data_IF_301833200169
#
_entry.id   IF_301833200169
#
_cell.length_a   1.000
_cell.length_b   1.000
_cell.length_c   1.000
_cell.angle_alpha   90.00
_cell.angle_beta   90.00
_cell.angle_gamma   90.00
#
_symmetry.space_group_name_H-M   'P 1'
#
loop_
_entity.id
_entity.type
_entity.pdbx_description
1 polymer ?
#
# COMPACT_ATOMS: atom_id res chain seq x y z
N UNK A 1 -18.43 -30.47 10.02
CA UNK A 1 -17.29 -30.46 8.48
C UNK A 1 -16.46 -29.50 8.24
N UNK A 2 -15.41 -29.51 8.22
CA UNK A 2 -14.31 -28.32 8.24
C UNK A 2 -14.55 -27.47 6.78
N UNK A 3 -15.12 -25.93 7.44
CA UNK A 3 -15.30 -25.45 6.12
C UNK A 3 -13.88 -25.02 5.53
N UNK A 4 -13.60 -25.08 4.55
CA UNK A 4 -12.46 -25.08 3.37
C UNK A 4 -12.33 -23.78 2.83
N UNK A 5 -11.11 -23.36 3.65
CA UNK A 5 -10.84 -21.72 3.51
C UNK A 5 -11.08 -21.46 1.74
N UNK A 6 -11.41 -20.36 1.54
CA UNK A 6 -11.77 -19.75 -0.05
C UNK A 6 -10.00 -19.39 -0.14
N UNK A 7 -9.61 -19.89 -1.23
CA UNK A 7 -8.12 -19.35 -1.89
C UNK A 7 -8.18 -18.91 -2.84
N UNK A 8 -7.17 -17.92 -2.71
CA UNK A 8 -6.89 -16.38 -3.10
C UNK A 8 -5.44 -16.19 -3.45
N UNK A 9 -5.44 -15.45 -5.01
CA UNK A 9 -3.85 -15.22 -5.03
C UNK A 9 -4.16 -13.52 -5.70
N UNK A 10 -3.50 -12.62 -5.15
CA UNK A 10 -3.26 -11.41 -6.26
C UNK A 10 -2.04 -10.97 -6.76
N UNK A 11 -1.56 -10.65 -7.76
CA UNK A 11 -0.03 -10.48 -8.36
C UNK A 11 -0.29 -8.93 -9.15
N UNK A 12 0.53 -8.40 -8.80
CA UNK A 12 0.56 -6.63 -9.44
C UNK A 12 1.96 -5.96 -8.99
N UNK A 13 1.47 -4.23 -8.61
CA UNK A 13 2.22 -3.58 -8.33
C UNK A 13 2.04 -2.63 -7.09
N UNK A 14 2.70 -2.42 -6.23
CA UNK A 14 2.45 -1.91 -4.96
C UNK A 14 2.95 -0.66 -5.53
N UNK A 15 3.01 0.71 -4.41
CA UNK A 15 2.97 1.98 -4.60
C UNK A 15 2.79 2.65 -3.31
N UNK A 16 3.93 2.39 -2.49
CA UNK A 16 3.88 2.78 -1.39
C UNK A 16 4.60 4.33 -0.96
N UNK A 17 3.46 4.45 -0.33
CA UNK A 17 3.98 6.26 0.02
C UNK A 17 3.87 6.17 1.80
N UNK A 18 4.99 6.81 2.39
CA UNK A 18 4.72 6.90 3.76
C UNK A 18 5.59 7.91 4.62
N UNK A 19 5.03 8.14 5.57
CA UNK A 19 5.69 9.69 6.59
C UNK A 19 6.61 9.62 6.95
N UNK A 20 7.95 8.23 6.59
CA UNK A 20 9.28 8.01 7.20
C UNK A 20 10.10 9.16 5.96
N UNK A 21 11.24 8.89 6.67
CA UNK A 21 12.58 9.19 6.05
C UNK A 21 12.71 8.02 4.87
N UNK A 22 13.34 8.53 3.30
CA UNK A 22 13.17 7.32 2.42
C UNK A 22 13.77 6.58 2.63
N UNK A 23 13.77 5.60 2.19
CA UNK A 23 13.98 4.10 3.05
C UNK A 23 13.49 3.14 4.00
N UNK A 24 12.03 3.49 4.33
CA UNK A 24 12.01 3.28 5.19
C UNK A 24 12.32 2.56 6.26
N UNK A 25 12.86 2.80 7.57
CA UNK A 25 13.37 1.63 8.61
C UNK A 25 12.44 0.77 9.41
N UNK A 26 11.17 1.18 9.20
CA UNK A 26 9.98 -0.06 9.37
C UNK A 26 10.79 -1.45 9.07
N UNK A 27 11.04 -1.02 7.71
CA UNK A 27 11.54 -2.55 6.90
C UNK A 27 13.10 -3.07 7.53
N UNK A 28 13.63 -2.75 8.14
CA UNK A 28 15.05 -3.34 8.83
C UNK A 28 14.73 -3.55 10.75
N UNK A 29 14.29 -2.26 10.66
CA UNK A 29 14.40 -1.82 12.39
C UNK A 29 12.69 -2.81 12.75
N UNK A 30 11.45 -2.45 12.38
CA UNK A 30 10.52 -2.42 12.40
C UNK A 30 9.61 -1.43 13.11
N UNK A 31 10.38 -0.38 13.42
CA UNK A 31 10.37 0.77 13.66
C UNK A 31 10.13 2.31 12.76
N UNK A 32 9.45 2.79 12.53
CA UNK A 32 9.52 4.32 11.66
C UNK A 32 10.23 5.40 11.93
N UNK A 33 10.88 6.09 10.89
CA UNK A 33 11.94 7.52 11.26
C UNK A 33 10.86 8.50 10.95
N UNK A 34 9.64 8.52 11.42
CA UNK A 34 8.84 9.77 11.33
C UNK A 34 9.01 10.20 13.02
N UNK A 35 9.46 11.62 12.68
CA UNK A 35 9.47 12.56 13.87
C UNK A 35 8.95 12.38 15.04
N UNK A 36 7.68 12.14 15.24
CA UNK A 36 6.63 11.49 16.29
C UNK A 36 6.79 10.10 16.59
N UNK A 37 7.24 9.16 15.60
CA UNK A 37 7.09 7.48 15.65
C UNK A 37 6.22 7.14 15.29
N UNK A 38 4.89 8.06 14.74
CA UNK A 38 3.61 7.19 14.08
C UNK A 38 3.92 6.40 12.71
N UNK A 39 3.34 5.63 12.31
CA UNK A 39 3.39 5.24 10.69
C UNK A 39 2.07 5.78 10.08
N UNK A 40 2.38 6.31 9.05
CA UNK A 40 1.26 6.90 8.08
C UNK A 40 2.13 6.61 6.88
N UNK A 41 0.54 6.42 5.80
CA UNK A 41 0.86 5.89 4.55
C UNK A 41 -0.35 5.92 3.90
N UNK A 42 0.17 6.25 2.39
CA UNK A 42 -0.46 5.54 1.41
C UNK A 42 -0.16 4.78 0.46
N UNK A 43 -0.93 3.43 0.54
CA UNK A 43 -0.39 2.28 -0.55
C UNK A 43 -1.67 2.23 -1.72
N UNK A 44 -1.23 2.00 -3.21
CA UNK A 44 -1.40 1.92 -4.10
C UNK A 44 -1.44 0.36 -4.09
N UNK A 45 -2.35 -0.25 -4.61
CA UNK A 45 -2.33 -1.64 -5.00
C UNK A 45 -3.07 -1.80 -6.28
N UNK A 46 -2.16 -1.76 -7.26
CA UNK A 46 -2.50 -2.29 -8.64
C UNK A 46 -2.61 -4.04 -9.06
N UNK A 47 -3.54 -4.83 -8.72
CA UNK A 47 -3.73 -5.81 -9.12
C UNK A 47 -4.11 -6.20 -10.24
N UNK A 48 -3.09 -6.87 -11.59
CA UNK A 48 -2.52 -7.06 -12.62
C UNK A 48 -3.73 -8.76 -13.00
N UNK A 49 -3.23 -9.67 -11.89
CA UNK A 49 -3.76 -10.88 -11.79
C UNK A 49 -4.45 -11.16 -10.57
N UNK A 50 -5.33 -11.71 -10.35
CA UNK A 50 -6.28 -11.89 -8.85
C UNK A 50 -7.27 -12.20 -8.94
N UNK A 51 -7.25 -13.61 -8.34
CA UNK A 51 -8.81 -14.52 -7.90
C UNK A 51 -9.27 -14.76 -6.52
N UNK A 52 -10.18 -14.95 -6.02
CA UNK A 52 -10.73 -15.26 -4.96
C UNK A 52 -11.90 -16.41 -5.01
N UNK A 53 -11.27 -17.50 -4.79
CA UNK A 53 -12.36 -18.47 -5.15
C UNK A 53 -12.53 -18.23 -6.83
N UNK A 54 -13.87 -18.37 -6.94
CA UNK A 54 -14.57 -17.84 -8.46
C UNK A 54 -14.23 -16.26 -8.95
N UNK A 55 -14.31 -15.59 -7.66
CA UNK A 55 -14.20 -14.04 -8.22
C UNK A 55 -13.35 -13.57 -8.79
N UNK A 56 -13.05 -13.16 -10.06
CA UNK A 56 -12.19 -12.59 -10.82
C UNK A 56 -12.05 -11.28 -9.94
N UNK A 57 -10.36 -10.81 -9.82
CA UNK A 57 -10.07 -9.27 -9.15
C UNK A 57 -9.12 -8.71 -9.80
N UNK A 58 -8.63 -9.60 -11.34
CA UNK A 58 -8.02 -8.82 -12.10
C UNK A 58 -8.12 -7.06 -12.66
N UNK A 59 -7.33 -6.58 -12.49
CA UNK A 59 -7.73 -5.21 -13.22
C UNK A 59 -7.85 -4.19 -12.11
N UNK A 60 -8.39 -4.80 -11.00
CA UNK A 60 -8.59 -3.66 -10.03
C UNK A 60 -7.02 -3.27 -10.09
N UNK A 61 -7.52 -1.59 -9.56
CA UNK A 61 -6.52 -0.67 -8.87
C UNK A 61 -7.53 -0.04 -7.56
N UNK A 62 -6.87 -0.53 -6.77
CA UNK A 62 -7.46 0.28 -5.03
C UNK A 62 -6.61 0.78 -3.99
N UNK A 63 -6.53 1.40 -3.06
CA UNK A 63 -5.83 1.50 -2.03
C UNK A 63 -5.90 1.71 -1.01
N UNK A 64 -5.11 1.82 0.17
CA UNK A 64 -5.29 2.15 1.27
C UNK A 64 -4.50 3.04 1.89
N UNK A 65 -5.29 3.71 3.00
CA UNK A 65 -4.89 4.74 3.65
C UNK A 65 -4.67 4.60 5.36
N UNK A 66 -3.23 4.76 5.20
CA UNK A 66 -3.53 3.92 6.84
C UNK A 66 -2.83 5.17 7.98
N UNK A 67 -3.36 4.87 8.78
CA UNK A 67 -2.51 6.13 10.06
C UNK A 67 -2.50 4.97 11.55
N UNK A 68 -1.12 4.72 11.53
CA UNK A 68 -0.91 3.97 12.83
C UNK A 68 -0.38 5.19 13.91
N UNK A 69 -0.70 5.14 15.33
CA UNK A 69 -0.30 6.15 16.41
C UNK A 69 1.20 5.99 16.24
N UNK A 70 1.79 4.61 16.47
CA UNK A 70 3.32 4.23 16.26
C UNK A 70 3.55 3.03 15.27
N UNK A 71 4.71 2.46 15.70
CA UNK A 71 4.48 1.32 14.78
C UNK A 71 3.77 0.19 14.87
N UNK A 72 3.72 -0.63 13.30
CA UNK A 72 2.81 -0.98 12.87
C UNK A 72 2.42 -2.27 13.82
N UNK A 73 3.50 -2.86 13.93
CA UNK A 73 3.49 -3.76 14.99
C UNK A 73 2.64 -4.16 16.24
N UNK A 74 2.76 -2.29 16.98
CA UNK A 74 2.32 -2.13 18.32
C UNK A 74 0.42 -2.27 18.13
N UNK A 75 0.14 -1.85 16.79
CA UNK A 75 -1.96 -1.98 16.69
C UNK A 75 -2.06 -0.88 16.74
N UNK A 76 -3.34 -0.64 16.91
CA UNK A 76 -4.00 0.71 17.25
C UNK A 76 -4.57 1.28 15.94
N UNK A 77 -4.15 0.73 14.72
CA UNK A 77 -4.27 1.85 13.02
C UNK A 77 -5.54 1.87 12.70
N UNK A 78 -5.48 2.69 11.79
CA UNK A 78 -6.88 3.20 10.72
C UNK A 78 -6.40 2.40 9.74
N UNK A 79 -7.79 2.17 9.08
CA UNK A 79 -7.57 2.31 7.18
C UNK A 79 -9.25 2.96 6.71
N UNK A 80 -8.61 3.37 5.66
CA UNK A 80 -9.69 3.45 5.03
C UNK A 80 -9.11 3.54 3.64
N UNK A 81 -10.47 2.54 2.58
CA UNK A 81 -9.46 1.76 1.80
C UNK A 81 -10.15 2.60 0.83
N UNK A 82 -9.38 3.02 -0.45
CA UNK A 82 -10.33 3.30 -1.93
C UNK A 82 -10.66 1.96 -3.01
N UNK A 83 -10.81 2.22 -3.28
CA UNK A 83 -11.77 1.37 -4.26
C UNK A 83 -12.64 1.63 -5.42
N UNK A 84 -12.25 1.06 -6.39
CA UNK A 84 -12.98 1.78 -7.87
C UNK A 84 -14.72 2.31 -8.05
N UNK A 85 -15.30 3.14 -8.35
CA UNK A 85 -16.88 3.41 -8.39
C UNK A 85 -17.38 2.58 -9.11
N UNK A 86 -16.86 1.88 -9.77
CA UNK A 86 -17.81 0.61 -10.16
C UNK A 86 -17.28 -0.47 -10.12
N UNK A 87 -16.73 -0.95 -8.53
CA UNK A 87 -16.36 -2.29 -8.25
C UNK A 87 -17.63 -3.08 -8.04
N UNK A 88 -17.58 -4.41 -8.53
CA UNK A 88 -18.61 -5.33 -8.26
C UNK A 88 -19.04 -5.82 -6.59
N UNK A 89 -19.99 -5.97 -6.02
CA UNK A 89 -20.15 -6.56 -4.59
C UNK A 89 -19.43 -7.49 -4.16
N UNK A 90 -19.47 -8.46 -4.98
CA UNK A 90 -18.36 -10.08 -4.85
C UNK A 90 -16.93 -9.70 -5.09
N UNK A 91 -16.62 -8.43 -5.46
CA UNK A 91 -15.49 -8.41 -5.35
C UNK A 91 -14.70 -7.38 -4.37
N UNK A 92 -15.62 -6.64 -4.42
CA UNK A 92 -15.56 -5.46 -2.77
C UNK A 92 -15.41 -6.76 -1.50
N UNK A 93 -16.81 -7.48 -1.29
CA UNK A 93 -16.22 -8.50 -0.30
C UNK A 93 -14.98 -9.32 -0.60
N UNK A 94 -14.79 -9.69 -1.61
CA UNK A 94 -13.72 -10.57 -1.34
C UNK A 94 -12.45 -9.59 -1.10
N UNK A 95 -12.51 -8.61 -1.94
CA UNK A 95 -11.08 -8.03 -1.19
C UNK A 95 -11.32 -7.69 0.19
N UNK A 96 -12.68 -7.12 1.07
CA UNK A 96 -12.23 -7.01 1.90
C UNK A 96 -11.98 -7.94 3.02
N UNK A 97 -12.33 -9.46 2.42
CA UNK A 97 -12.02 -10.19 3.23
C UNK A 97 -10.45 -10.99 3.48
N UNK A 98 -9.78 -10.27 2.05
CA UNK A 98 -8.32 -10.43 2.01
C UNK A 98 -8.13 -9.63 2.53
N UNK A 99 -7.82 -8.15 2.74
CA UNK A 99 -7.17 -6.90 3.62
C UNK A 99 -7.38 -6.81 4.80
N UNK A 100 -8.58 -7.71 5.59
CA UNK A 100 -8.77 -7.82 6.91
C UNK A 100 -8.21 -8.95 7.69
N UNK A 101 -7.44 -9.61 6.76
CA UNK A 101 -7.12 -11.49 7.08
C UNK A 101 -7.55 -12.10 7.41
N UNK A 102 -9.14 -12.10 6.74
CA UNK A 102 -9.96 -12.71 7.03
C UNK A 102 -9.88 -14.21 6.70
N UNK A 103 -8.94 -14.52 5.27
CA UNK A 103 -9.03 -15.22 4.67
C UNK A 103 -7.42 -16.09 4.61
N UNK A 104 -6.67 -15.23 5.79
CA UNK A 104 -5.44 -15.77 6.07
C UNK A 104 -4.80 -15.29 4.69
N UNK A 105 -3.07 -15.61 5.40
CA UNK A 105 -2.26 -15.63 3.80
C UNK A 105 -1.44 -14.23 4.10
N UNK A 106 -0.44 -14.21 4.01
CA UNK A 106 0.62 -12.95 3.63
C UNK A 106 0.29 -11.74 2.49
N UNK A 107 0.10 -10.96 3.22
CA UNK A 107 0.61 -10.19 4.03
C UNK A 107 -0.66 -10.06 5.20
N UNK A 108 -1.84 -10.29 4.46
CA UNK A 108 -2.75 -9.71 5.38
C UNK A 108 -3.43 -10.26 6.39
N UNK A 109 -3.27 -11.61 6.55
CA UNK A 109 -3.16 -12.30 8.18
C UNK A 109 -2.40 -11.49 9.38
N UNK A 110 -1.63 -10.95 8.83
CA UNK A 110 -0.40 -10.11 9.87
C UNK A 110 -1.06 -8.65 10.19
N UNK A 111 -1.43 -8.00 8.39
CA UNK A 111 -1.55 -6.40 8.85
C UNK A 111 -2.87 -6.31 9.09
N UNK A 112 -3.87 -7.25 8.74
CA UNK A 112 -5.12 -6.76 8.94
C UNK A 112 -5.23 -7.05 10.83
N UNK A 113 -4.27 -7.51 11.47
CA UNK A 113 -4.73 -7.76 12.86
C UNK A 113 -4.19 -6.03 13.70
N UNK A 114 -3.44 -5.29 12.87
CA UNK A 114 -3.01 -4.21 13.15
C UNK A 114 -4.02 -2.92 13.13
N UNK A 115 -4.69 -3.03 12.44
CA UNK A 115 -5.53 -1.59 12.30
C UNK A 115 -7.33 -2.29 11.94
N UNK A 116 -7.89 -1.27 12.56
CA UNK A 116 -9.43 -1.07 12.09
C UNK A 116 -9.87 -0.58 10.71
N UNK A 117 -10.86 -0.95 10.31
CA UNK A 117 -11.51 -0.29 8.68
C UNK A 117 -12.34 1.46 9.10
N UNK A 118 -11.78 2.01 9.09
CA UNK A 118 -12.30 3.59 9.98
C UNK A 118 -13.59 3.72 8.13
N UNK A 119 -13.36 3.56 7.05
CA UNK A 119 -13.60 3.89 5.95
C UNK A 119 -13.71 3.44 4.55
N UNK A 120 -14.73 3.65 3.59
CA UNK A 120 -14.33 3.03 2.32
C UNK A 120 -14.63 4.26 1.80
N UNK A 121 -14.03 4.67 0.51
CA UNK A 121 -14.20 5.67 -0.53
C UNK A 121 -14.06 4.81 -1.80
N UNK A 122 -15.46 5.09 -2.71
CA UNK A 122 -15.96 4.99 -3.98
C UNK A 122 -14.90 5.58 -5.20
N UNK A 123 -14.38 5.07 -5.63
CA UNK A 123 -13.72 6.55 -6.68
C UNK A 123 -12.49 5.65 -7.71
N UNK A 124 -12.65 6.29 -8.80
CA UNK A 124 -11.46 5.61 -9.83
C UNK A 124 -10.51 6.43 -9.68
N UNK A 125 -9.09 5.39 -9.76
CA UNK A 125 -8.06 5.98 -9.66
C UNK A 125 -7.10 5.98 -10.83
N UNK A 126 -6.50 7.25 -10.99
CA UNK A 126 -5.46 7.33 -12.08
C UNK A 126 -4.22 6.66 -11.95
N UNK A 127 -3.58 5.93 -12.22
CA UNK A 127 -2.39 5.26 -11.78
C UNK A 127 -2.01 5.72 -13.42
N UNK A 128 -0.38 6.37 -13.17
CA UNK A 128 0.95 6.78 -14.24
C UNK A 128 2.06 6.33 -13.54
N UNK A 129 2.60 4.64 -14.22
CA UNK A 129 2.81 3.58 -14.24
C UNK A 129 4.56 4.25 -14.84
N UNK A 130 5.27 4.81 -14.28
CA UNK A 130 6.49 5.32 -15.44
C UNK A 130 7.49 5.17 -14.09
N UNK A 131 7.81 4.02 -13.23
CA UNK A 131 8.67 3.20 -13.12
C UNK A 131 8.83 4.25 -11.41
N UNK A 132 9.77 5.13 -11.00
CA UNK A 132 10.06 5.70 -9.85
C UNK A 132 9.41 7.21 -10.04
N UNK A 133 8.98 7.50 -11.20
CA UNK A 133 8.37 8.85 -11.36
C UNK A 133 6.89 8.57 -11.89
N UNK A 134 6.49 7.25 -11.26
CA UNK A 134 4.97 7.60 -11.29
C UNK A 134 3.93 8.17 -10.34
N UNK A 135 2.84 8.16 -10.68
CA UNK A 135 1.54 9.14 -9.74
C UNK A 135 0.66 8.30 -9.76
N UNK A 136 0.01 8.43 -8.33
CA UNK A 136 -1.59 7.85 -8.41
C UNK A 136 -2.29 9.04 -8.00
N UNK A 137 -3.42 9.17 -8.62
CA UNK A 137 -4.39 10.61 -8.46
C UNK A 137 -5.58 9.45 -8.10
N UNK A 138 -6.58 10.72 -7.12
CA UNK A 138 -7.95 10.63 -6.93
C UNK A 138 -8.82 11.90 -7.06
N UNK A 139 -9.00 12.47 -7.78
CA UNK A 139 -9.70 13.91 -7.79
C UNK A 139 -10.72 14.45 -6.49
N UNK A 140 -9.84 15.24 -5.77
CA UNK A 140 -10.20 15.96 -4.52
C UNK A 140 -9.75 15.08 -3.01
N UNK A 141 -9.26 13.85 -3.61
CA UNK A 141 -8.81 12.39 -2.73
C UNK A 141 -7.29 12.48 -2.75
N UNK A 142 -6.91 11.86 -3.70
CA UNK A 142 -5.66 11.78 -3.69
C UNK A 142 -4.63 12.22 -4.51
N UNK A 143 -3.78 12.65 -4.24
CA UNK A 143 -2.18 13.10 -5.15
C UNK A 143 -1.08 12.30 -4.70
N UNK A 144 -0.30 11.72 -5.06
CA UNK A 144 0.91 11.05 -4.87
C UNK A 144 1.65 11.28 -6.28
N UNK A 145 3.10 11.11 -5.85
CA UNK A 145 4.17 11.35 -6.70
C UNK A 145 5.54 10.81 -6.21
N UNK A 146 5.90 10.29 -7.11
CA UNK A 146 7.18 9.19 -6.57
C UNK A 146 8.65 10.22 -7.81
N UNK A 147 9.52 10.21 -7.22
CA UNK A 147 10.63 10.44 -7.57
C UNK A 147 11.63 9.73 -7.54
N UNK A 148 12.84 9.40 -8.48
CA UNK A 148 14.14 8.77 -8.29
C UNK A 148 14.81 10.13 -7.41
N UNK A 149 15.74 9.35 -6.34
CA UNK A 149 16.85 10.25 -5.97
C UNK A 149 17.65 10.92 -6.85
N UNK A 150 18.61 11.93 -6.38
CA UNK A 150 19.21 12.74 -6.91
C UNK A 150 20.60 12.46 -6.39
N UNK A 151 21.61 12.46 -7.42
CA UNK A 151 23.11 12.63 -6.50
C UNK A 151 23.05 14.27 -6.02
N UNK A 152 23.11 14.27 -4.84
CA UNK A 152 23.80 16.14 -4.26
C UNK A 152 24.75 16.66 -5.33
N UNK A 153 25.99 15.66 -5.49
CA UNK A 153 26.57 16.76 -5.86
C UNK A 153 26.47 16.86 -7.73
N UNK A 154 25.83 15.86 -8.65
CA UNK A 154 25.73 16.44 -9.66
C UNK A 154 24.36 16.61 -10.10
N UNK A 155 23.29 15.97 -9.46
CA UNK A 155 22.37 15.96 -10.18
C UNK A 155 21.45 14.89 -10.44
N UNK A 156 22.26 14.55 -10.74
CA UNK A 156 22.08 13.44 -11.97
C UNK A 156 21.10 12.16 -10.99
N UNK A 157 20.34 11.40 -11.85
CA UNK A 157 18.92 10.01 -11.17
C UNK A 157 20.05 9.27 -10.83
N UNK A 158 19.60 8.79 -9.46
CA UNK A 158 20.70 7.34 -8.51
C UNK A 158 19.36 6.38 -7.93
N UNK A 159 19.68 5.74 -8.54
CA UNK A 159 18.93 4.35 -8.93
C UNK A 159 19.51 3.87 -7.05
N UNK A 160 17.86 3.40 -6.07
CA UNK A 160 18.30 2.72 -4.98
C UNK A 160 17.04 2.05 -4.83
N UNK A 161 17.56 0.42 -4.38
CA UNK A 161 16.90 -0.58 -3.79
C UNK A 161 17.14 -1.20 -2.96
N UNK A 162 15.86 -1.66 -1.95
CA UNK A 162 15.80 -2.48 -1.05
C UNK A 162 15.57 -3.77 -1.23
N UNK A 163 16.29 -4.80 -0.89
CA UNK A 163 16.27 -5.91 -1.27
C UNK A 163 15.79 -7.04 0.67
N UNK A 164 14.97 -7.54 0.63
CA UNK A 164 14.45 -8.22 1.87
C UNK A 164 14.33 -9.47 1.82
N UNK A 165 14.82 -10.58 2.26
CA UNK A 165 14.73 -12.38 1.60
C UNK A 165 13.90 -12.62 2.45
N UNK A 166 13.23 -12.41 3.06
CA UNK A 166 12.24 -12.40 4.10
C UNK A 166 11.28 -11.94 3.76
N UNK A 167 11.20 -10.88 3.61
CA UNK A 167 10.47 -9.91 3.03
C UNK A 167 8.76 -10.36 2.70
N UNK A 168 8.22 -10.23 3.48
CA UNK A 168 6.09 -10.71 3.40
C UNK A 168 5.36 -10.29 2.89
N UNK A 169 5.60 -8.83 2.81
CA UNK A 169 4.84 -7.64 1.78
C UNK A 169 5.64 -7.72 0.84
N UNK A 170 6.76 -7.71 0.68
CA UNK A 170 7.24 -7.18 -1.27
C UNK A 170 8.93 -8.28 -0.39
N UNK A 171 9.80 -8.22 -1.72
CA UNK A 171 11.08 -9.20 -1.46
C UNK A 171 12.38 -8.15 -2.08
N UNK A 172 11.91 -7.46 -3.08
CA UNK A 172 12.69 -6.20 -3.79
C UNK A 172 11.67 -4.88 -4.19
N UNK A 173 12.15 -3.81 -3.35
CA UNK A 173 11.54 -2.42 -4.15
C UNK A 173 12.93 -1.82 -4.27
N UNK A 174 12.11 -1.01 -5.28
CA UNK A 174 13.21 0.39 -5.25
C UNK A 174 12.35 1.44 -5.10
N UNK A 175 13.75 2.47 -4.36
CA UNK A 175 13.42 3.53 -3.41
C UNK A 175 13.95 5.22 -3.98
N UNK A 176 12.84 6.03 -3.34
CA UNK A 176 12.88 7.11 -3.86
C UNK A 176 12.29 7.87 -2.85
N UNK A 177 11.54 9.39 -3.49
CA UNK A 177 11.51 10.45 -2.77
C UNK A 177 10.21 10.79 -2.94
N UNK A 178 9.07 10.78 -2.31
CA UNK A 178 7.78 10.76 -2.81
C UNK A 178 7.24 12.03 -1.69
N UNK A 179 6.15 12.41 -2.50
CA UNK A 179 4.96 13.28 -1.74
C UNK A 179 3.61 12.85 -2.02
N UNK A 180 3.34 13.29 -1.30
CA UNK A 180 1.59 12.77 -1.22
C UNK A 180 0.50 13.49 -0.45
N UNK A 181 -0.60 13.88 -0.99
CA UNK A 181 -2.04 14.12 -0.10
C UNK A 181 -2.78 13.40 -0.11
N UNK A 182 -3.33 13.19 0.62
CA UNK A 182 -4.72 12.18 0.80
C UNK A 182 -5.85 12.80 1.34
N UNK A 183 -7.14 13.22 1.25
CA UNK A 183 -8.07 13.71 2.20
C UNK A 183 -9.48 12.44 1.82
N UNK A 184 -9.46 11.74 2.50
CA UNK A 184 -10.02 10.19 2.63
C UNK A 184 -10.83 10.09 4.08
N UNK A 185 -11.84 10.47 3.66
CA UNK A 185 -13.03 10.56 5.01
C UNK A 185 -12.38 11.40 6.35
N UNK A 186 -11.59 10.58 7.46
CA UNK A 186 -11.49 11.26 8.62
C UNK A 186 -9.68 11.14 8.71
N UNK A 187 -9.32 10.85 7.50
CA UNK A 187 -7.70 10.84 7.64
C UNK A 187 -7.43 12.08 6.41
N UNK A 188 -6.35 12.83 7.23
CA UNK A 188 -6.48 13.76 6.57
C UNK A 188 -4.96 13.83 6.26
N UNK A 189 -3.74 13.11 5.61
CA UNK A 189 -2.41 13.53 5.27
C UNK A 189 -1.70 14.22 4.37
N UNK A 190 -0.67 14.87 4.71
CA UNK A 190 -0.12 15.47 3.93
C UNK A 190 1.84 15.71 3.94
N UNK A 191 2.23 14.97 3.19
CA UNK A 191 3.25 14.95 2.99
C UNK A 191 4.36 14.74 2.24
N UNK A 192 5.61 15.97 1.69
CA UNK A 192 6.76 15.74 0.71
C UNK A 192 7.79 15.55 1.17
N UNK A 193 8.79 14.95 0.50
CA UNK A 193 10.51 14.30 -0.21
C UNK A 193 10.30 13.78 1.24
N UNK A 194 9.18 12.53 1.30
CA UNK A 194 8.87 11.14 2.52
C UNK A 194 9.69 10.08 1.76
N UNK A 195 8.96 9.16 2.15
CA UNK A 195 9.36 7.51 1.48
C UNK A 195 8.49 7.09 0.16
N UNK A 196 8.86 6.83 -0.88
CA UNK A 196 8.53 6.26 -1.50
C UNK A 196 8.61 4.87 -2.33
N UNK A 197 8.34 4.06 -2.43
CA UNK A 197 9.10 2.20 -3.06
C UNK A 197 7.82 1.74 -3.48
N UNK A 198 8.62 1.62 -5.12
CA UNK A 198 7.75 0.70 -5.69
C UNK A 198 8.08 -0.53 -5.99
N UNK A 199 7.33 -1.83 -6.01
CA UNK A 199 7.41 -3.10 -5.69
C UNK A 199 6.42 -3.99 -6.54
N UNK A 200 7.00 -5.26 -6.83
CA UNK A 200 6.08 -5.82 -7.39
C UNK A 200 5.78 -6.54 -6.11
N UNK A 201 4.53 -7.46 -6.40
CA UNK A 201 3.70 -8.19 -5.16
C UNK A 201 3.33 -9.55 -5.54
N UNK A 202 3.22 -10.95 -5.04
CA UNK A 202 2.64 -12.00 -5.49
C UNK A 202 2.27 -12.92 -3.85
N UNK A 203 0.89 -12.38 -3.64
CA UNK A 203 0.40 -12.38 -2.31
C UNK A 203 -0.73 -13.89 -2.70
N UNK A 204 -0.95 -14.70 -1.72
CA UNK A 204 -1.77 -15.71 -1.37
C UNK A 204 -2.18 -16.50 -0.19
N UNK A 205 -2.75 -17.61 -0.04
CA UNK A 205 -2.95 -18.27 0.99
C UNK A 205 -2.91 -19.58 0.81
#
# INVERSE_FOLDING_TARGET
MATTMTKWTLKGKGYEFCNCNPGCTCNFSGFPSSSDGSCKAFVGVAIKEGKCGDVDLSGITCAGVFDWPKAIHEGGGKVVFIVPEKIRDDQLDALAKIFTGQLKGLPWEILGTTYVVAGLVKADMKVTDAGMESSLKVPGVVNAVGETFKNPVTGEPHQAAIALNDGFIWKRGECGVGSFKVDAADLHLSYKNTNWILYDFDWSN
#
